data_IF_328548842547
#
_entry.id   IF_328548842547
#
_cell.length_a   1.000
_cell.length_b   1.000
_cell.length_c   1.000
_cell.angle_alpha   90.00
_cell.angle_beta   90.00
_cell.angle_gamma   90.00
#
_symmetry.space_group_name_H-M   'P 1'
#
loop_
_entity.id
_entity.type
_entity.pdbx_description
1 polymer ?
#
# COMPACT_ATOMS: atom_id res chain seq x y z
N UNK A 1 -2.03 1.45 57.97
CA UNK A 1 -1.90 2.02 56.37
C UNK A 1 -0.99 0.53 55.17
N UNK A 2 -1.68 -0.14 55.57
CA UNK A 2 -0.95 -1.21 54.89
C UNK A 2 -1.83 -1.80 53.44
N UNK A 3 -2.92 -1.54 53.90
CA UNK A 3 -4.02 -2.30 52.90
C UNK A 3 -3.89 -1.71 51.32
N UNK A 4 -4.24 0.05 51.48
CA UNK A 4 -4.02 0.57 50.10
C UNK A 4 -2.39 0.02 49.28
N UNK A 5 -1.51 0.36 49.97
CA UNK A 5 -0.23 -0.16 49.38
C UNK A 5 -0.08 -1.75 48.87
N UNK A 6 -0.72 -2.32 49.39
CA UNK A 6 -0.98 -4.25 48.76
C UNK A 6 -1.57 -3.77 47.87
N UNK A 7 -2.88 -3.42 47.56
CA UNK A 7 -3.24 -3.52 46.14
C UNK A 7 -2.75 -2.53 45.26
N UNK A 8 -1.95 -1.39 45.17
CA UNK A 8 -1.13 -1.19 44.11
C UNK A 8 -0.06 -1.79 43.84
N UNK A 9 0.11 -2.35 44.54
CA UNK A 9 1.50 -3.32 43.98
C UNK A 9 1.13 -4.28 43.38
N UNK A 10 -0.51 -5.51 43.90
CA UNK A 10 -0.68 -6.21 43.12
C UNK A 10 -1.50 -5.69 42.11
N UNK A 11 -1.79 -4.41 42.34
CA UNK A 11 -2.19 -4.23 40.45
C UNK A 11 -1.26 -4.03 39.27
N UNK A 12 0.12 -3.50 39.99
CA UNK A 12 1.49 -2.83 38.94
C UNK A 12 1.69 -4.33 38.17
N UNK A 13 1.64 -5.25 38.43
CA UNK A 13 2.02 -6.55 37.54
C UNK A 13 0.65 -6.52 36.20
N UNK A 14 -0.26 -6.74 36.43
CA UNK A 14 -1.40 -7.09 35.50
C UNK A 14 -1.62 -5.63 34.71
N UNK A 15 -1.67 -4.40 35.22
CA UNK A 15 -1.33 -3.25 34.95
C UNK A 15 -0.30 -2.96 33.93
N UNK A 16 1.30 -3.35 34.27
CA UNK A 16 2.15 -3.33 33.37
C UNK A 16 1.97 -4.16 32.16
N UNK A 17 1.72 -5.49 32.54
CA UNK A 17 1.70 -6.42 31.15
C UNK A 17 0.70 -5.76 30.35
N UNK A 18 -0.31 -5.36 30.82
CA UNK A 18 -1.81 -4.93 29.80
C UNK A 18 -1.12 -3.36 29.14
N UNK A 19 -0.46 -2.72 29.56
CA UNK A 19 0.07 -1.32 29.54
C UNK A 19 1.16 -1.73 28.28
N UNK A 20 1.77 -2.67 28.43
CA UNK A 20 3.03 -3.00 27.40
C UNK A 20 2.60 -3.68 26.16
N UNK A 21 1.69 -4.61 26.32
CA UNK A 21 0.93 -5.44 25.21
C UNK A 21 0.33 -4.43 24.00
N UNK A 22 -0.19 -3.17 25.42
CA UNK A 22 -1.19 -2.58 24.06
C UNK A 22 -0.46 -1.25 23.54
N UNK A 23 0.38 -1.25 24.26
CA UNK A 23 1.99 0.07 23.84
C UNK A 23 2.65 -0.83 22.51
N UNK A 24 2.75 -1.99 22.42
CA UNK A 24 3.42 -2.65 21.08
C UNK A 24 2.30 -2.91 20.28
N UNK A 25 1.48 -3.40 20.16
CA UNK A 25 0.00 -3.80 19.40
C UNK A 25 -0.54 -2.32 18.91
N UNK A 26 -0.19 -1.39 19.47
CA UNK A 26 -0.47 0.42 18.73
C UNK A 26 0.67 0.63 17.84
N UNK A 27 2.03 0.49 18.47
CA UNK A 27 3.11 0.90 17.69
C UNK A 27 3.41 0.14 16.56
N UNK A 28 2.68 -1.17 16.42
CA UNK A 28 3.51 -1.98 14.94
C UNK A 28 1.61 -2.18 14.75
N UNK A 29 0.45 -1.52 15.46
CA UNK A 29 -1.16 -1.63 14.21
C UNK A 29 -1.04 -0.01 13.70
N UNK A 30 -0.66 -0.12 12.25
CA UNK A 30 -0.93 1.08 11.63
C UNK A 30 -2.69 1.48 12.07
N UNK A 31 -3.28 1.31 12.95
CA UNK A 31 -4.98 1.49 13.01
C UNK A 31 -5.04 3.35 13.37
N UNK A 32 -4.25 3.59 14.54
CA UNK A 32 -4.33 5.20 14.60
C UNK A 32 -3.66 5.76 13.21
N UNK A 33 -2.91 5.23 12.68
CA UNK A 33 -1.85 6.19 11.39
C UNK A 33 -3.22 6.16 10.37
N UNK A 34 -3.88 7.37 9.87
CA UNK A 34 -4.19 7.71 9.18
C UNK A 34 -3.21 7.95 7.59
N UNK A 35 -3.86 6.86 6.93
CA UNK A 35 -2.82 7.64 5.25
C UNK A 35 -3.05 8.70 4.94
N UNK A 36 -1.77 9.37 5.13
CA UNK A 36 -1.26 11.07 4.93
C UNK A 36 -0.67 10.68 3.79
N UNK A 37 -0.66 9.78 3.51
CA UNK A 37 0.10 9.35 2.33
C UNK A 37 -0.64 8.60 0.56
N UNK A 38 -2.04 9.02 0.80
CA UNK A 38 -2.64 9.12 -0.13
C UNK A 38 -2.19 10.95 -1.25
N UNK A 39 -1.14 10.22 -1.88
CA UNK A 39 -1.24 11.68 -2.64
C UNK A 39 -2.10 11.37 -3.94
N UNK A 40 -3.31 12.06 -4.06
CA UNK A 40 -4.23 12.06 -4.97
C UNK A 40 -3.02 12.11 -6.61
N UNK A 41 -2.70 11.86 -7.14
CA UNK A 41 -1.67 11.93 -8.26
C UNK A 41 -2.87 12.86 -9.45
N UNK A 42 -2.25 14.28 -9.19
CA UNK A 42 -2.85 14.83 -10.17
C UNK A 42 -2.17 14.51 -11.58
N UNK A 43 -2.81 13.06 -12.19
CA UNK A 43 -2.94 12.97 -13.55
C UNK A 43 -3.05 14.49 -14.66
N UNK A 44 -1.95 15.24 -14.74
CA UNK A 44 -2.11 15.96 -15.50
C UNK A 44 -2.09 15.34 -16.91
N UNK A 45 -3.56 14.94 -17.34
CA UNK A 45 -3.02 14.63 -18.62
C UNK A 45 -2.77 15.68 -19.58
N UNK A 46 -1.25 15.28 -20.44
CA UNK A 46 -0.75 16.00 -21.54
C UNK A 46 -2.14 16.20 -22.29
N UNK A 47 -2.25 17.03 -23.63
CA UNK A 47 -2.89 17.00 -24.49
C UNK A 47 -2.34 15.42 -25.56
N UNK A 48 -3.08 14.29 -25.53
CA UNK A 48 -2.50 13.60 -27.02
C UNK A 48 -2.32 14.08 -27.77
N UNK A 49 -0.84 15.03 -28.23
CA UNK A 49 -1.36 15.87 -29.14
C UNK A 49 -0.80 14.41 -30.43
N UNK A 50 -1.05 14.09 -31.40
CA UNK A 50 -1.50 13.08 -32.82
C UNK A 50 -3.05 13.43 -33.02
N UNK A 51 -3.22 13.35 -34.58
CA UNK A 51 -4.40 12.76 -34.91
C UNK A 51 -4.82 11.54 -34.65
N UNK A 52 -5.24 11.17 -33.55
CA UNK A 52 -6.10 9.90 -33.33
C UNK A 52 -7.03 9.56 -33.94
N UNK A 53 -6.80 8.73 -34.98
CA UNK A 53 -7.75 7.93 -35.74
C UNK A 53 -7.99 6.37 -34.96
N UNK A 54 -9.39 6.59 -34.85
CA UNK A 54 -9.69 5.43 -34.22
C UNK A 54 -9.72 4.18 -35.24
N UNK A 55 -8.68 3.51 -34.68
CA UNK A 55 -8.38 1.99 -35.33
C UNK A 55 -9.18 1.00 -35.02
N UNK A 56 -9.64 0.68 -33.89
CA UNK A 56 -10.75 -0.03 -33.49
C UNK A 56 -11.60 0.04 -32.29
N UNK A 57 -12.59 -0.97 -32.14
CA UNK A 57 -13.17 -0.97 -31.03
C UNK A 57 -14.01 -2.29 -30.68
N UNK A 58 -13.40 -2.77 -29.35
CA UNK A 58 -13.34 -3.79 -28.76
C UNK A 58 -14.77 -3.72 -27.42
N UNK A 59 -16.06 -4.68 -28.36
CA UNK A 59 -17.21 -4.55 -26.59
C UNK A 59 -17.58 -6.11 -26.35
N UNK A 60 -18.08 -6.49 -25.28
CA UNK A 60 -17.97 -7.39 -25.03
C UNK A 60 -17.13 -8.77 -24.68
N UNK A 61 -15.88 -8.03 -24.55
CA UNK A 61 -14.98 -9.45 -24.78
C UNK A 61 -15.02 -10.45 -23.20
N UNK A 62 -15.05 -11.62 -23.73
CA UNK A 62 -15.49 -12.74 -22.55
C UNK A 62 -13.55 -13.20 -22.16
N UNK A 63 -12.58 -12.55 -23.18
CA UNK A 63 -11.50 -13.45 -23.41
C UNK A 63 -10.97 -12.85 -21.71
N UNK A 64 -10.05 -13.40 -21.29
CA UNK A 64 -9.31 -13.42 -20.03
C UNK A 64 -8.07 -13.12 -20.03
N UNK A 65 -7.30 -12.82 -21.64
CA UNK A 65 -6.44 -12.42 -21.66
C UNK A 65 -6.35 -11.79 -23.14
N UNK A 66 -5.59 -10.51 -23.14
CA UNK A 66 -5.58 -9.30 -24.46
C UNK A 66 -4.62 -10.26 -25.31
N UNK A 67 -4.85 -10.31 -26.52
CA UNK A 67 -4.14 -11.02 -27.97
C UNK A 67 -2.96 -10.35 -27.89
N UNK A 68 -1.69 -10.76 -27.84
CA UNK A 68 -0.46 -10.01 -27.80
C UNK A 68 0.04 -9.87 -26.47
N UNK A 69 -0.32 -9.84 -25.62
CA UNK A 69 -0.11 -9.93 -24.30
C UNK A 69 1.60 -10.29 -23.87
N UNK A 70 2.36 -9.76 -23.33
CA UNK A 70 3.71 -9.81 -22.89
C UNK A 70 4.03 -10.31 -20.92
N UNK A 71 2.81 -10.49 -20.13
CA UNK A 71 2.89 -10.32 -19.09
C UNK A 71 3.78 -11.73 -18.25
N UNK A 72 4.50 -12.48 -18.95
CA UNK A 72 5.04 -13.53 -19.08
C UNK A 72 6.65 -13.20 -19.67
N UNK A 73 6.47 -12.16 -20.85
CA UNK A 73 7.52 -12.13 -21.80
C UNK A 73 8.41 -11.04 -21.22
N UNK A 74 8.90 -10.99 -19.80
CA UNK A 74 9.91 -10.18 -18.94
C UNK A 74 11.25 -9.40 -19.80
N UNK A 75 12.12 -10.01 -20.80
CA UNK A 75 12.71 -9.84 -21.75
C UNK A 75 12.68 -8.59 -22.92
N UNK A 76 11.09 -9.06 -23.42
CA UNK A 76 11.05 -8.10 -24.39
C UNK A 76 10.05 -7.01 -23.49
N UNK A 77 10.02 -6.76 -22.05
CA UNK A 77 9.58 -5.75 -21.65
C UNK A 77 10.64 -4.82 -21.23
N UNK A 78 11.57 -5.25 -20.70
CA UNK A 78 12.66 -4.67 -20.24
C UNK A 78 14.03 -4.55 -21.31
N UNK A 79 13.69 -2.68 -21.87
CA UNK A 79 14.57 -2.82 -22.30
C UNK A 79 15.80 -2.15 -21.55
N UNK A 80 17.26 -2.96 -21.66
CA UNK A 80 18.59 -2.50 -20.92
C UNK A 80 18.91 -0.94 -20.97
N UNK A 81 18.50 0.03 -20.28
CA UNK A 81 19.17 1.41 -20.60
C UNK A 81 20.82 1.38 -20.57
N UNK A 82 21.39 1.70 -21.43
CA UNK A 82 22.45 2.05 -21.62
C UNK A 82 23.26 2.30 -20.92
N UNK A 83 24.36 2.42 -19.96
CA UNK A 83 25.23 3.50 -19.42
C UNK A 83 25.67 4.66 -20.43
N UNK A 84 25.21 5.72 -19.85
CA UNK A 84 26.07 6.92 -20.55
C UNK A 84 27.73 6.35 -20.22
N UNK A 85 27.96 6.90 -21.44
CA UNK A 85 29.67 6.95 -21.27
C UNK A 85 30.31 8.45 -21.34
#
# INVERSE_FOLDING_TARGET
MSDDSGLWLLAAGPAGATALYWALYRYYRNSDKSHSFEHETEVKAQPVTGSNQKVGQVRGTEATRIEGDNVYQYRIRVARVKPDR
#
